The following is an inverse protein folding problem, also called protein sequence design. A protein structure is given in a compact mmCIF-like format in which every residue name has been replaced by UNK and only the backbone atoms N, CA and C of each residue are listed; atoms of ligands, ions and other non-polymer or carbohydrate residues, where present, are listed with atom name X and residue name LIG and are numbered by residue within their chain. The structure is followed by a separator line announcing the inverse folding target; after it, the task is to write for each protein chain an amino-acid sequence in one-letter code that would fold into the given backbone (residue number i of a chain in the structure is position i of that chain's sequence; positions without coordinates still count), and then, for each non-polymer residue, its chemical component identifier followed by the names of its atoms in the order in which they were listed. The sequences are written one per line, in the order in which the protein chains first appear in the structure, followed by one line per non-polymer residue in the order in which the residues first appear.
data_IF_187948178088
#
_entry.id   IF_187948178088
#
_cell.length_a   1.000
_cell.length_b   1.000
_cell.length_c   1.000
_cell.angle_alpha   90.00
_cell.angle_beta   90.00
_cell.angle_gamma   90.00
#
_symmetry.space_group_name_H-M   'P 1'
#
loop_
_entity.id
_entity.type
_entity.pdbx_description
1 polymer ?
#
# COMPACT_ATOMS: atom_id res chain seq x y z
N UNK A 1 5.78 -12.75 17.90
CA UNK A 1 6.32 -12.69 16.52
C UNK A 1 7.58 -12.84 16.24
N UNK A 2 7.60 -14.28 15.26
CA UNK A 2 8.94 -15.05 15.64
C UNK A 2 9.95 -13.90 14.51
N UNK A 3 9.97 -13.23 14.05
CA UNK A 3 10.24 -12.45 12.92
C UNK A 3 10.78 -11.19 12.28
N UNK A 4 11.37 -10.56 14.00
CA UNK A 4 11.77 -9.44 14.62
C UNK A 4 13.67 -9.39 13.52
N UNK A 5 14.12 -10.31 12.91
CA UNK A 5 15.46 -10.09 12.31
C UNK A 5 14.81 -10.29 10.65
N UNK A 6 13.87 -11.12 10.31
CA UNK A 6 14.13 -10.49 8.56
C UNK A 6 13.51 -8.88 8.40
N UNK A 7 12.52 -8.57 9.59
CA UNK A 7 12.21 -6.66 9.37
C UNK A 7 12.87 -5.95 9.59
N UNK A 8 14.05 -6.22 9.87
CA UNK A 8 15.34 -5.18 9.97
C UNK A 8 15.96 -5.03 8.57
N UNK A 9 15.59 -6.16 7.56
CA UNK A 9 16.18 -6.11 6.41
C UNK A 9 15.53 -4.57 5.79
N UNK A 10 14.58 -4.57 5.85
CA UNK A 10 13.58 -3.34 5.03
C UNK A 10 13.81 -2.08 5.73
N UNK A 11 14.64 -2.06 6.66
CA UNK A 11 14.97 -0.95 7.59
C UNK A 11 16.79 -0.41 6.79
N UNK A 12 17.13 -1.08 6.09
CA UNK A 12 18.48 -0.72 5.37
C UNK A 12 18.11 0.41 3.99
N UNK A 13 19.10 0.99 3.61
CA UNK A 13 19.19 1.84 2.50
C UNK A 13 18.41 1.39 1.54
N UNK A 14 17.57 2.32 0.17
CA UNK A 14 16.78 1.62 -0.62
C UNK A 14 17.56 0.84 -1.48
N UNK A 15 19.30 1.12 -2.12
CA UNK A 15 20.09 0.62 -2.61
C UNK A 15 20.44 -0.52 -2.06
N UNK A 16 20.69 -0.75 -0.94
CA UNK A 16 20.81 -2.27 -0.08
C UNK A 16 19.66 -3.39 -0.24
N UNK A 17 18.61 -3.36 -0.69
CA UNK A 17 17.28 -4.10 -0.64
C UNK A 17 17.37 -4.72 -1.99
N UNK A 18 16.35 -5.43 -1.82
CA UNK A 18 16.09 -6.60 -2.69
C UNK A 18 14.75 -6.41 -3.13
N UNK A 19 14.35 -6.27 -4.95
CA UNK A 19 12.88 -5.63 -4.70
C UNK A 19 12.01 -7.11 -5.73
N UNK A 20 10.87 -7.11 -5.79
CA UNK A 20 10.14 -7.63 -6.71
C UNK A 20 11.32 -8.06 -8.24
N UNK A 21 10.61 -8.87 -9.11
CA UNK A 21 10.83 -8.53 -10.44
C UNK A 21 9.90 -7.83 -10.57
N UNK A 22 10.34 -7.01 -11.97
CA UNK A 22 10.10 -6.33 -12.52
C UNK A 22 8.56 -6.60 -14.00
N UNK A 23 7.08 -6.19 -13.68
CA UNK A 23 6.49 -7.28 -14.11
C UNK A 23 6.23 -7.05 -15.82
N UNK A 24 6.81 -6.53 -15.88
CA UNK A 24 7.38 -5.55 -17.56
C UNK A 24 8.21 -6.36 -18.06
N UNK A 25 9.11 -7.40 -17.80
CA UNK A 25 10.50 -7.81 -18.08
C UNK A 25 9.51 -9.63 -18.06
N UNK A 26 8.25 -9.52 -17.71
CA UNK A 26 7.59 -11.09 -17.68
C UNK A 26 7.66 -11.19 -19.14
N UNK A 27 7.89 -12.68 -19.55
CA UNK A 27 7.37 -12.68 -20.58
C UNK A 27 6.60 -12.98 -21.65
N UNK A 28 5.03 -13.15 -20.64
CA UNK A 28 4.16 -13.07 -21.02
C UNK A 28 3.16 -11.78 -20.30
N UNK A 29 3.85 -10.50 -20.67
CA UNK A 29 3.21 -9.55 -19.98
C UNK A 29 1.59 -9.28 -19.95
N UNK A 30 1.37 -9.02 -18.77
CA UNK A 30 0.09 -8.66 -18.23
C UNK A 30 -0.40 -7.36 -19.25
N UNK A 31 -1.53 -7.04 -19.67
CA UNK A 31 -1.79 -5.83 -20.56
C UNK A 31 -2.12 -4.80 -19.58
N UNK A 32 -1.22 -4.22 -19.35
CA UNK A 32 -1.20 -2.70 -18.55
C UNK A 32 -1.53 -1.42 -19.47
N UNK A 33 -1.80 -1.68 -20.68
CA UNK A 33 -2.31 -0.28 -21.40
C UNK A 33 -3.77 -0.29 -21.25
N UNK A 34 -4.16 1.11 -20.69
CA UNK A 34 -5.72 1.61 -20.64
C UNK A 34 -6.30 1.30 -21.88
N UNK A 35 -7.89 1.33 -22.04
CA UNK A 35 -8.56 1.02 -22.99
C UNK A 35 -9.11 2.60 -23.39
N UNK A 36 -9.59 3.02 -24.43
CA UNK A 36 -10.45 4.21 -24.71
C UNK A 36 -12.00 4.37 -23.99
N UNK A 37 -12.20 3.54 -23.27
CA UNK A 37 -13.45 3.43 -22.56
C UNK A 37 -13.30 3.98 -21.06
N UNK A 38 -12.41 2.76 -20.66
CA UNK A 38 -11.48 2.72 -19.16
C UNK A 38 -10.85 4.56 -19.03
N UNK A 39 -10.16 4.88 -19.84
CA UNK A 39 -9.92 6.64 -19.85
C UNK A 39 -11.23 7.62 -19.78
N UNK A 40 -12.13 6.89 -20.49
CA UNK A 40 -13.37 7.92 -20.51
C UNK A 40 -14.26 7.79 -19.02
N UNK A 41 -14.26 6.74 -18.55
CA UNK A 41 -14.72 6.06 -17.44
C UNK A 41 -14.12 5.35 -15.93
N UNK A 42 -13.63 6.46 -15.25
CA UNK A 42 -12.87 5.66 -14.15
C UNK A 42 -13.37 4.57 -13.89
N UNK A 43 -15.05 4.63 -13.07
CA UNK A 43 -15.35 3.38 -13.14
C UNK A 43 -14.95 1.97 -13.57
N UNK A 44 -14.25 2.00 -14.78
CA UNK A 44 -14.36 1.38 -15.58
C UNK A 44 -12.95 0.94 -15.50
N UNK A 45 -11.71 1.98 -15.52
CA UNK A 45 -10.63 1.61 -14.93
C UNK A 45 -10.13 1.14 -13.72
N UNK A 46 -11.20 0.96 -12.67
CA UNK A 46 -11.04 0.45 -11.72
C UNK A 46 -10.94 -1.18 -11.86
N UNK A 47 -11.84 -2.06 -12.99
CA UNK A 47 -11.54 -3.12 -13.42
C UNK A 47 -10.29 -3.73 -13.47
N UNK A 48 -9.64 -3.12 -14.42
CA UNK A 48 -7.88 -3.53 -14.21
C UNK A 48 -7.02 -3.29 -13.31
N UNK A 49 -7.07 -2.00 -12.39
CA UNK A 49 -6.67 -2.12 -11.47
C UNK A 49 -6.35 -3.10 -10.11
N UNK A 50 -8.18 -3.49 -10.36
CA UNK A 50 -8.19 -5.38 -9.68
C UNK A 50 -7.79 -6.30 -10.09
N UNK A 51 -7.69 -6.29 -11.56
CA UNK A 51 -7.40 -7.52 -11.98
C UNK A 51 -6.41 -7.81 -11.79
N UNK A 52 -5.07 -6.76 -12.29
CA UNK A 52 -4.20 -6.91 -12.18
C UNK A 52 -3.47 -6.88 -10.70
N UNK A 53 -3.82 -6.50 -9.77
CA UNK A 53 -3.23 -6.67 -8.62
C UNK A 53 -3.22 -8.40 -8.21
N UNK A 54 -1.76 -9.12 -8.56
CA UNK A 54 -1.17 -10.19 -8.20
C UNK A 54 -1.19 -10.50 -6.51
N UNK A 55 -0.47 -9.30 -5.74
CA UNK A 55 -0.08 -9.59 -4.74
C UNK A 55 -1.57 -9.82 -4.03
N UNK A 56 -3.28 -9.13 -3.90
CA UNK A 56 -3.97 -9.89 -3.51
C UNK A 56 -4.33 -10.45 -2.89
N UNK A 57 -4.86 -10.71 -1.83
CA UNK A 57 -5.02 -11.90 -0.39
C UNK A 57 -6.50 -12.81 -1.03
N UNK A 58 -6.12 -14.08 -1.24
CA UNK A 58 -7.43 -14.66 -1.62
C UNK A 58 -8.43 -15.07 0.00
N UNK A 59 -9.56 -15.05 0.18
CA UNK A 59 -10.51 -15.26 0.86
C UNK A 59 -10.42 -17.14 0.85
N UNK A 60 -9.98 -17.29 1.99
CA UNK A 60 -9.96 -19.30 2.79
C UNK A 60 -8.48 -19.82 2.06
N UNK A 61 -7.96 -19.10 1.19
CA UNK A 61 -6.66 -19.36 0.70
C UNK A 61 -5.34 -18.90 1.61
N UNK A 62 -5.23 -17.25 1.80
CA UNK A 62 -4.53 -16.58 1.94
C UNK A 62 -4.66 -16.29 3.76
N UNK A 63 -6.24 -16.21 3.62
CA UNK A 63 -6.42 -15.75 5.11
C UNK A 63 -8.17 -16.07 5.55
N UNK A 64 -8.51 -16.12 6.43
CA UNK A 64 -9.89 -16.47 6.85
C UNK A 64 -10.37 -14.98 7.82
N UNK A 65 -11.96 -14.99 7.59
CA UNK A 65 -12.33 -14.08 8.62
C UNK A 65 -13.35 -14.71 9.55
N UNK A 66 -13.81 -13.94 10.58
CA UNK A 66 -14.76 -14.15 11.29
C UNK A 66 -15.62 -12.56 11.62
N UNK A 67 -16.66 -12.97 11.29
CA UNK A 67 -17.27 -11.53 10.58
C UNK A 67 -18.28 -11.28 12.23
N UNK A 68 -18.13 -12.14 13.25
CA UNK A 68 -18.82 -12.05 14.09
C UNK A 68 -20.62 -12.21 13.19
N UNK A 69 -21.19 -11.20 14.49
CA UNK A 69 -22.68 -11.33 14.18
C UNK A 69 -23.01 -9.67 14.44
N UNK A 70 -23.77 -9.12 12.99
CA UNK A 70 -24.45 -8.17 13.12
C UNK A 70 -24.95 -7.66 14.23
N UNK A 71 -24.47 -6.35 15.11
CA UNK A 71 -24.84 -6.00 16.26
C UNK A 71 -26.11 -4.33 15.79
N UNK A 72 -26.93 -4.77 16.41
CA UNK A 72 -28.42 -4.15 16.24
C UNK A 72 -27.81 -2.75 17.29
N UNK A 73 -28.52 -1.99 17.23
CA UNK A 73 -28.58 -0.58 18.28
C UNK A 73 -29.01 -1.08 19.86
N UNK A 74 -29.93 -1.59 20.00
CA UNK A 74 -30.73 -2.45 21.32
C UNK A 74 -29.75 -3.67 22.06
N UNK A 75 -29.03 -4.36 21.09
CA UNK A 75 -28.11 -5.02 21.92
C UNK A 75 -26.53 -4.79 22.93
N UNK A 76 -27.16 -5.22 23.84
CA UNK A 76 -26.20 -4.75 24.56
C UNK A 76 -24.90 -5.80 24.88
N UNK A 77 -23.45 -5.92 24.92
CA UNK A 77 -22.71 -6.27 25.04
C UNK A 77 -22.08 -6.39 23.30
N UNK A 78 -20.75 -7.45 23.34
CA UNK A 78 -19.77 -7.57 21.90
C UNK A 78 -20.52 -8.77 21.75
N UNK A 79 -20.65 -8.79 19.97
CA UNK A 79 -20.85 -9.49 19.43
C UNK A 79 -20.40 -10.20 18.32
N UNK A 80 -18.88 -9.52 18.83
CA UNK A 80 -17.84 -10.11 17.60
C UNK A 80 -16.39 -10.28 18.59
N UNK A 81 -16.93 -11.41 19.71
CA UNK A 81 -16.06 -11.75 21.20
C UNK A 81 -14.51 -12.37 20.21
N UNK A 82 -14.70 -13.04 18.86
CA UNK A 82 -13.31 -13.17 18.32
C UNK A 82 -12.73 -12.39 17.18
N UNK A 83 -11.67 -12.69 17.25
CA UNK A 83 -10.75 -11.55 16.21
C UNK A 83 -11.38 -11.73 14.95
N UNK A 84 -11.31 -10.52 13.84
CA UNK A 84 -11.63 -10.56 12.92
C UNK A 84 -10.93 -11.15 11.61
N UNK A 85 -9.54 -11.34 12.10
CA UNK A 85 -8.79 -12.95 11.13
C UNK A 85 -8.78 -13.47 12.50
N UNK A 86 -9.17 -14.73 11.74
CA UNK A 86 -8.85 -16.04 12.83
C UNK A 86 -7.86 -16.85 12.32
N UNK A 87 -7.43 -16.30 10.86
CA UNK A 87 -6.39 -17.12 10.76
C UNK A 87 -5.83 -16.46 9.13
N UNK A 88 -4.44 -16.43 9.42
CA UNK A 88 -3.47 -15.82 8.34
C UNK A 88 -2.55 -16.48 7.61
N UNK A 89 -2.36 -16.67 6.44
CA UNK A 89 -1.18 -17.81 5.86
C UNK A 89 -0.04 -17.05 6.38
N UNK A 90 0.91 -17.86 6.91
CA UNK A 90 2.73 -17.86 7.32
C UNK A 90 3.62 -16.59 7.08
N UNK A 91 3.57 -17.15 5.29
CA UNK A 91 4.42 -15.85 4.40
C UNK A 91 3.57 -15.15 3.72
N UNK A 92 2.57 -14.60 4.57
CA UNK A 92 1.49 -13.25 3.78
C UNK A 92 2.08 -12.20 4.42
N UNK A 93 2.44 -11.93 5.16
CA UNK A 93 3.25 -11.08 5.77
C UNK A 93 4.81 -10.90 5.46
N UNK A 94 5.66 -11.85 5.09
CA UNK A 94 6.78 -12.10 4.20
C UNK A 94 6.80 -11.67 2.81
N UNK A 95 5.66 -11.32 1.91
CA UNK A 95 5.81 -10.84 0.74
C UNK A 95 6.62 -9.58 0.83
N UNK A 96 7.03 -9.06 -0.26
CA UNK A 96 7.84 -7.80 -0.01
C UNK A 96 6.80 -6.63 -0.31
N UNK A 97 5.67 -6.55 -0.57
CA UNK A 97 4.82 -5.51 -1.11
C UNK A 97 4.26 -4.85 1.17
N UNK A 98 3.79 -5.98 1.11
CA UNK A 98 3.25 -6.10 2.83
C UNK A 98 4.24 -6.18 3.71
N UNK A 99 5.49 -6.77 3.47
CA UNK A 99 6.55 -6.13 4.61
C UNK A 99 6.93 -4.68 4.31
N UNK A 100 7.19 -4.23 3.11
CA UNK A 100 7.53 -2.82 3.33
C UNK A 100 6.38 -1.89 3.48
N UNK A 101 4.95 -2.39 3.46
CA UNK A 101 4.02 -1.64 3.88
C UNK A 101 3.84 -1.40 5.32
N UNK A 102 4.13 -2.73 6.21
CA UNK A 102 3.76 -2.95 7.29
C UNK A 102 5.34 -2.20 8.30
N UNK A 103 6.52 -1.64 7.39
CA UNK A 103 7.40 -1.25 7.80
C UNK A 103 7.45 0.18 7.95
N UNK A 104 6.54 0.84 7.31
CA UNK A 104 5.99 2.18 7.28
C UNK A 104 4.86 2.13 8.52
N UNK A 105 4.08 1.68 8.31
CA UNK A 105 3.32 1.55 9.50
C UNK A 105 3.56 1.19 11.09
N UNK A 106 4.95 0.56 10.94
CA UNK A 106 5.56 0.35 12.52
C UNK A 106 6.42 1.81 12.65
N UNK A 107 6.41 2.70 11.78
CA UNK A 107 6.83 4.37 12.08
C UNK A 107 5.75 5.32 13.32
N UNK A 108 4.78 4.43 12.90
CA UNK A 108 3.30 5.34 13.32
C UNK A 108 3.62 5.74 14.90
N UNK A 109 3.13 6.91 15.46
CA UNK A 109 3.01 7.21 17.10
C UNK A 109 1.47 7.45 16.89
N UNK A 110 0.57 6.61 17.82
CA UNK A 110 -0.49 7.18 18.05
C UNK A 110 -0.85 7.99 19.26
N UNK A 111 0.56 8.63 19.88
CA UNK A 111 0.03 9.71 20.42
C UNK A 111 -0.17 11.35 20.21
N UNK A 112 -1.71 11.20 20.24
CA UNK A 112 -1.91 12.70 19.31
C UNK A 112 -0.95 14.32 20.22
N UNK A 113 -0.69 14.87 19.44
CA UNK A 113 0.27 16.41 20.04
C UNK A 113 1.78 16.17 20.12
N UNK A 114 2.38 15.23 19.61
CA UNK A 114 4.13 14.90 19.35
C UNK A 114 4.05 15.50 17.90
N UNK A 115 5.23 16.32 17.90
CA UNK A 115 6.03 16.27 16.47
C UNK A 115 6.04 15.14 15.97
N UNK A 116 5.58 14.90 14.60
CA UNK A 116 6.07 13.75 14.15
C UNK A 116 7.14 14.45 13.50
N UNK A 117 8.10 13.10 13.87
CA UNK A 117 9.89 13.62 13.16
C UNK A 117 10.12 12.49 12.40
N UNK A 118 10.09 13.15 11.04
CA UNK A 118 10.31 12.01 10.22
C UNK A 118 11.71 11.47 10.13
N UNK A 119 12.58 11.09 10.45
CA UNK A 119 14.06 9.95 10.24
C UNK A 119 14.06 9.98 8.73
N UNK A 120 15.68 9.85 9.06
CA UNK A 120 16.14 9.52 7.62
C UNK A 120 15.77 7.85 7.47
N UNK A 121 15.37 7.26 8.51
CA UNK A 121 15.19 5.94 8.21
C UNK A 121 13.98 5.57 7.26
N UNK A 122 12.74 6.35 8.18
CA UNK A 122 11.31 6.60 7.80
C UNK A 122 11.42 6.86 6.36
N UNK A 123 12.11 7.85 5.59
CA UNK A 123 12.17 8.26 4.25
C UNK A 123 12.94 7.14 3.88
N UNK A 124 13.96 6.39 3.89
CA UNK A 124 14.89 5.44 3.40
C UNK A 124 13.31 4.02 2.62
N UNK A 125 12.57 3.86 3.93
CA UNK A 125 11.62 2.77 4.17
C UNK A 125 10.44 3.46 2.84
N UNK A 126 9.46 4.84 3.06
CA UNK A 126 8.78 5.48 2.21
C UNK A 126 9.42 4.97 0.45
N UNK A 127 11.15 5.71 0.67
CA UNK A 127 11.40 5.39 -1.10
C UNK A 127 11.23 4.04 -1.27
N UNK A 128 11.80 3.34 -0.35
CA UNK A 128 12.06 1.69 -0.79
C UNK A 128 10.20 0.85 -0.93
N UNK A 129 9.22 1.46 -0.75
CA UNK A 129 7.68 0.98 -0.65
C UNK A 129 7.63 1.66 -2.06
N UNK A 130 7.62 3.02 -1.97
CA UNK A 130 7.14 3.54 -3.62
C UNK A 130 7.89 3.25 -4.82
N UNK A 131 9.50 2.33 -5.01
CA UNK A 131 9.93 1.48 -5.69
C UNK A 131 9.48 -0.16 -5.78
N UNK A 132 9.04 -0.45 -5.02
CA UNK A 132 8.25 -1.85 -4.81
C UNK A 132 7.26 -1.59 -5.51
N UNK A 133 6.08 -0.91 -5.07
CA UNK A 133 4.91 -0.62 -5.34
C UNK A 133 4.99 -0.67 -7.40
N UNK A 134 5.33 0.69 -7.91
CA UNK A 134 5.29 1.01 -8.76
C UNK A 134 6.33 0.11 -9.77
N UNK A 135 6.58 -1.08 -9.24
CA UNK A 135 7.03 -2.43 -10.37
C UNK A 135 5.97 -3.26 -10.46
N UNK A 136 4.72 -3.02 -9.51
CA UNK A 136 3.53 -4.23 -9.39
C UNK A 136 2.81 -3.27 -10.75
N UNK A 137 1.78 -4.10 -11.72
CA UNK A 137 0.86 -3.92 -13.09
C UNK A 137 -0.13 -3.38 -12.44
N UNK A 138 -0.39 -2.91 -11.07
CA UNK A 138 -1.98 -2.00 -10.69
C UNK A 138 -0.97 -0.85 -10.96
N UNK A 139 -0.05 -0.64 -10.39
CA UNK A 139 0.35 0.98 -10.55
C UNK A 139 0.99 1.35 -12.15
N UNK A 140 1.56 0.37 -12.42
CA UNK A 140 2.23 0.58 -13.93
C UNK A 140 0.63 1.21 -14.99
N UNK A 141 0.27 -0.01 -14.52
CA UNK A 141 -1.47 0.32 -15.08
C UNK A 141 -2.02 2.31 -15.26
N UNK A 142 -2.00 2.35 -14.02
CA UNK A 142 -2.05 3.57 -12.96
C UNK A 142 -1.54 4.60 -13.51
N UNK A 143 0.42 4.35 -13.96
CA UNK A 143 0.89 5.51 -14.31
C UNK A 143 0.59 5.52 -16.27
N UNK A 144 0.16 4.58 -16.39
CA UNK A 144 -0.10 4.59 -17.83
C UNK A 144 -1.35 5.60 -17.90
N UNK A 145 -2.43 5.17 -17.46
CA UNK A 145 -3.37 5.66 -17.55
C UNK A 145 -3.78 7.14 -17.03
N UNK A 146 -2.55 7.40 -15.92
CA UNK A 146 -2.21 8.82 -15.40
C UNK A 146 -1.65 9.79 -17.00
N UNK A 147 -0.65 9.16 -17.98
CA UNK A 147 0.01 9.56 -18.59
C UNK A 147 -0.52 10.05 -20.20
N UNK A 148 -1.33 9.20 -19.93
CA UNK A 148 -2.57 9.24 -21.29
C UNK A 148 -3.81 10.37 -20.92
N UNK A 149 -4.17 10.51 -19.44
CA UNK A 149 -5.08 11.84 -19.15
C UNK A 149 -3.74 13.38 -19.26
N UNK A 150 -2.35 12.78 -19.52
CA UNK A 150 -2.17 13.97 -19.99
C UNK A 150 -1.81 14.82 -18.01
N UNK A 151 -1.81 13.93 -17.14
CA UNK A 151 -1.68 14.38 -15.69
C UNK A 151 -0.02 14.24 -15.18
N UNK A 152 0.42 13.36 -16.06
CA UNK A 152 1.71 12.83 -15.58
C UNK A 152 2.88 12.79 -16.64
N UNK A 153 4.41 12.50 -16.77
CA UNK A 153 5.02 12.27 -17.83
C UNK A 153 5.06 10.70 -17.65
N UNK A 154 5.92 10.55 -19.06
CA UNK A 154 5.98 8.91 -19.08
C UNK A 154 7.42 8.68 -18.41
N UNK A 155 8.16 9.80 -17.75
CA UNK A 155 9.40 9.36 -16.90
C UNK A 155 8.92 8.75 -15.45
N UNK A 156 9.15 7.46 -15.50
CA UNK A 156 9.02 6.75 -13.91
C UNK A 156 9.54 7.22 -12.29
N UNK A 157 10.40 8.15 -12.85
CA UNK A 157 11.40 8.61 -11.69
C UNK A 157 10.04 9.87 -11.62
N UNK A 158 9.35 10.42 -12.80
CA UNK A 158 8.87 12.00 -11.81
C UNK A 158 7.67 11.13 -11.32
N UNK A 159 6.98 10.04 -11.95
CA UNK A 159 5.74 9.72 -11.84
C UNK A 159 6.27 9.17 -9.95
N UNK A 160 7.27 8.72 -9.90
CA UNK A 160 7.40 8.09 -8.27
C UNK A 160 7.61 9.08 -7.43
N UNK A 161 8.26 10.31 -7.60
CA UNK A 161 8.43 11.74 -6.97
C UNK A 161 6.96 12.24 -6.50
N UNK A 162 6.10 11.96 -7.63
CA UNK A 162 4.77 12.63 -7.51
C UNK A 162 4.21 11.91 -6.54
N UNK A 163 3.89 10.55 -6.84
CA UNK A 163 3.11 9.48 -5.61
C UNK A 163 4.14 9.72 -4.56
N UNK A 164 5.45 10.15 -4.08
CA UNK A 164 6.20 9.96 -2.94
C UNK A 164 5.47 11.27 -2.02
N UNK A 165 5.16 12.29 -3.10
CA UNK A 165 4.79 13.68 -2.47
C UNK A 165 3.59 13.70 -2.09
N UNK A 166 2.74 12.59 -3.06
CA UNK A 166 1.23 13.02 -2.75
C UNK A 166 1.14 11.87 -1.40
N UNK A 167 1.64 11.26 -1.19
CA UNK A 167 1.41 9.89 -0.06
C UNK A 167 2.64 10.28 1.38
N UNK A 168 3.13 11.01 0.94
CA UNK A 168 4.46 11.22 2.43
C UNK A 168 4.93 12.73 2.89
N UNK A 169 4.41 13.57 1.78
CA UNK A 169 4.73 15.02 2.18
C UNK A 169 3.91 15.65 3.18
N UNK A 170 4.36 15.91 4.39
CA UNK A 170 3.59 16.49 5.33
C UNK A 170 2.84 17.72 4.79
N UNK A 171 1.45 17.95 5.25
CA UNK A 171 0.57 19.02 5.14
C UNK A 171 0.13 19.48 6.03
N UNK A 172 0.50 21.21 5.95
CA UNK A 172 -0.28 21.97 6.76
C UNK A 172 -1.66 21.53 7.28
N UNK A 173 -2.63 21.16 8.49
CA UNK A 173 -3.96 21.25 8.86
C UNK A 173 -3.75 22.38 10.15
N UNK A 174 -3.71 23.87 9.61
CA UNK A 174 -3.72 24.72 10.92
C UNK A 174 -1.93 24.70 11.18
N UNK A 175 -1.65 24.88 13.07
CA UNK A 175 -0.36 24.82 13.47
C UNK A 175 0.29 23.34 13.22
N UNK A 176 -0.07 22.56 12.52
CA UNK A 176 0.32 21.27 12.90
C UNK A 176 0.57 21.12 11.36
N UNK A 177 1.82 19.85 11.11
CA UNK A 177 1.85 19.37 9.71
C UNK A 177 1.82 17.98 10.17
N UNK A 178 0.98 16.99 8.96
CA UNK A 178 0.46 15.52 8.95
C UNK A 178 0.80 15.16 7.56
N UNK A 179 1.38 13.91 7.39
CA UNK A 179 1.32 12.92 6.26
C UNK A 179 -0.24 12.69 6.53
N UNK A 180 0.06 12.11 4.59
CA UNK A 180 -1.20 11.66 4.11
C UNK A 180 -1.62 10.55 4.48
N UNK A 181 -0.98 9.49 4.89
CA UNK A 181 -0.39 8.69 5.53
C UNK A 181 0.15 8.30 7.05
N UNK A 182 -0.56 8.25 8.24
CA UNK A 182 -1.68 7.99 8.95
C UNK A 182 -2.45 9.23 9.59
N UNK A 183 -2.91 9.79 8.94
CA UNK A 183 -4.22 10.54 10.01
C UNK A 183 -5.61 10.11 9.16
N UNK A 184 -6.04 8.78 9.67
CA UNK A 184 -7.37 8.41 9.07
C UNK A 184 -7.89 6.91 9.38
N UNK A 185 -7.07 6.08 10.20
CA UNK A 185 -7.64 5.17 10.55
C UNK A 185 -7.50 4.81 12.00
N UNK A 186 -8.60 5.88 12.59
CA UNK A 186 -9.40 5.46 13.45
C UNK A 186 -10.52 4.50 13.01
N UNK A 187 -10.07 3.30 13.82
CA UNK A 187 -11.46 2.65 13.69
C UNK A 187 -11.79 2.67 15.02
#
# INVERSE_FOLDING_TARGET
MKNSEEWKRYKRPPSEQEYSEDVSQLRHGLNVEPSREELNHLPKACCPLWELDLNRLLPGNDYTIECGQGKKVYQKGDMASENLFSWLKDDVLRRPTYCRFCALVDNYNPRQGYKELVTQQDKNEEAAFIEEIARSAPIKYLHRYLVLKGITSQDQKDFKKMLASLWFNLYGRGDALVALLPLSMSL
#
